data_IF_883406079437
#
_entry.id   IF_883406079437
#
_cell.length_a   1.000
_cell.length_b   1.000
_cell.length_c   1.000
_cell.angle_alpha   90.00
_cell.angle_beta   90.00
_cell.angle_gamma   90.00
#
_symmetry.space_group_name_H-M   'P 1'
#
loop_
_entity.id
_entity.type
_entity.pdbx_description
1 polymer ?
#
# COMPACT_ATOMS: atom_id res chain seq x y z
N UNK A 1 14.83 12.14 -0.53
CA UNK A 1 13.62 12.58 -1.51
C UNK A 1 13.45 11.51 -2.44
N UNK A 2 12.39 10.32 -2.16
CA UNK A 2 12.53 9.36 -3.36
C UNK A 2 12.09 9.68 -5.07
N UNK A 3 12.98 8.91 -5.88
CA UNK A 3 12.47 9.70 -7.03
C UNK A 3 11.18 9.85 -7.65
N UNK A 4 10.90 10.61 -8.54
CA UNK A 4 9.65 10.40 -9.80
C UNK A 4 9.74 9.01 -10.47
N UNK A 5 8.80 8.40 -10.19
CA UNK A 5 9.07 6.97 -10.59
C UNK A 5 9.10 7.08 -11.99
N UNK A 6 8.69 7.93 -12.92
CA UNK A 6 8.62 8.20 -14.16
C UNK A 6 10.29 7.90 -14.69
N UNK A 7 11.05 7.83 -13.64
CA UNK A 7 12.36 7.77 -14.12
C UNK A 7 13.12 6.73 -14.38
N UNK A 8 12.16 5.56 -14.01
CA UNK A 8 12.57 4.11 -14.24
C UNK A 8 12.22 3.22 -15.16
N UNK A 9 11.53 4.31 -15.99
CA UNK A 9 11.43 3.81 -17.38
C UNK A 9 10.20 2.49 -17.01
N UNK A 10 9.19 2.87 -16.62
CA UNK A 10 7.90 1.67 -16.29
C UNK A 10 7.55 1.57 -17.64
N UNK A 11 6.98 0.16 -18.01
CA UNK A 11 6.70 -1.08 -18.96
C UNK A 11 7.83 -1.02 -19.85
N UNK A 12 8.78 -1.51 -18.93
CA UNK A 12 10.45 -1.82 -19.78
C UNK A 12 10.61 -3.01 -18.63
N UNK A 13 11.00 -4.32 -18.85
CA UNK A 13 11.30 -5.11 -18.04
C UNK A 13 12.27 -4.73 -16.53
N UNK A 14 13.44 -3.57 -17.17
CA UNK A 14 14.38 -3.81 -16.26
C UNK A 14 13.70 -2.26 -15.29
N UNK A 15 12.93 -1.69 -15.81
CA UNK A 15 11.85 -0.54 -14.89
C UNK A 15 11.21 -1.34 -14.04
N UNK A 16 10.47 -2.47 -14.57
CA UNK A 16 9.47 -2.86 -14.06
C UNK A 16 10.15 -3.74 -12.78
N UNK A 17 10.98 -4.51 -12.94
CA UNK A 17 11.58 -5.08 -11.78
C UNK A 17 12.41 -3.82 -11.00
N UNK A 18 13.07 -2.74 -11.16
CA UNK A 18 13.73 -1.56 -9.99
C UNK A 18 12.31 -1.73 -9.83
N UNK A 19 11.14 -1.30 -10.10
CA UNK A 19 10.01 -0.53 -9.08
C UNK A 19 9.56 -2.08 -8.56
N UNK A 20 9.63 -3.02 -8.57
CA UNK A 20 9.24 -4.46 -7.79
C UNK A 20 10.03 -4.34 -6.55
N UNK A 21 11.48 -4.25 -6.65
CA UNK A 21 12.38 -4.42 -6.19
C UNK A 21 12.34 -3.27 -5.10
N UNK A 22 12.07 -1.58 -5.16
CA UNK A 22 11.84 -0.62 -4.74
C UNK A 22 10.80 -0.27 -3.57
N UNK A 23 9.64 -0.79 -4.23
CA UNK A 23 8.64 -0.72 -3.68
C UNK A 23 8.37 -2.13 -2.18
N UNK A 24 8.77 -2.82 -2.68
CA UNK A 24 8.83 -4.10 -1.86
C UNK A 24 9.86 -3.90 -0.59
N UNK A 25 11.32 -3.41 -0.71
CA UNK A 25 11.98 -2.83 -0.12
C UNK A 25 11.51 -1.79 0.85
N UNK A 26 10.72 -0.56 0.05
CA UNK A 26 9.77 0.74 0.91
C UNK A 26 8.97 -0.14 1.98
N UNK A 27 7.86 -1.03 1.41
CA UNK A 27 6.70 -1.85 2.26
C UNK A 27 7.18 -2.05 3.47
N UNK A 28 8.36 -2.91 3.47
CA UNK A 28 9.08 -4.04 4.43
C UNK A 28 9.82 -2.74 5.71
N UNK A 29 10.52 -2.14 4.52
CA UNK A 29 10.67 -0.48 5.85
C UNK A 29 10.11 0.16 6.78
N UNK A 30 8.83 0.56 5.95
CA UNK A 30 7.50 1.33 6.53
C UNK A 30 6.68 0.01 7.34
N UNK A 31 6.71 -1.39 7.21
CA UNK A 31 6.33 -1.57 8.41
C UNK A 31 7.33 -2.55 9.60
N UNK A 32 8.39 -2.38 8.86
CA UNK A 32 9.19 -2.69 10.29
C UNK A 32 9.33 -1.28 11.68
N UNK A 33 9.39 0.03 10.59
CA UNK A 33 8.56 1.11 11.78
C UNK A 33 7.55 0.83 12.16
N UNK A 34 6.57 0.78 11.98
CA UNK A 34 5.47 0.30 12.29
C UNK A 34 5.26 -1.05 13.70
N UNK A 35 6.12 -1.81 13.60
CA UNK A 35 6.43 -2.77 14.55
C UNK A 35 7.07 -2.58 15.55
N UNK A 36 8.37 -1.83 15.32
CA UNK A 36 9.06 -0.98 16.08
C UNK A 36 8.69 -0.12 17.36
N UNK A 37 7.47 0.67 16.50
CA UNK A 37 6.50 1.67 17.53
C UNK A 37 5.59 0.90 18.35
N UNK A 38 5.54 -0.14 17.97
CA UNK A 38 4.12 -0.97 18.72
C UNK A 38 2.72 -1.12 18.10
N UNK A 39 2.48 -0.24 17.30
CA UNK A 39 1.41 -0.17 16.69
C UNK A 39 0.86 -1.32 15.86
N UNK A 40 1.36 -2.16 15.42
CA UNK A 40 1.15 -3.22 14.63
C UNK A 40 2.09 -4.31 15.11
N UNK A 41 1.03 -5.76 15.01
CA UNK A 41 1.57 -6.63 15.79
C UNK A 41 2.32 -7.85 14.89
N UNK A 42 1.99 -7.94 13.45
CA UNK A 42 2.84 -8.71 12.61
C UNK A 42 2.39 -8.01 11.51
N UNK A 43 3.62 -8.16 9.85
CA UNK A 43 3.47 -7.15 8.79
C UNK A 43 3.70 -7.92 7.91
N UNK A 44 2.83 -7.89 7.00
CA UNK A 44 3.48 -9.10 5.47
C UNK A 44 3.08 -8.11 4.62
N UNK A 45 4.17 -8.20 3.54
CA UNK A 45 4.43 -7.66 1.98
C UNK A 45 3.78 -8.85 1.17
N UNK A 46 2.62 -8.45 0.42
CA UNK A 46 1.88 -9.19 -0.88
C UNK A 46 2.00 -8.81 -2.33
N UNK A 47 2.64 -9.11 -3.17
CA UNK A 47 2.64 -8.62 -4.50
C UNK A 47 1.68 -9.89 -5.59
N UNK A 48 0.89 -8.40 -6.08
CA UNK A 48 0.27 -9.16 -7.34
C UNK A 48 0.35 -8.45 -8.48
N UNK A 49 1.21 -9.50 -9.66
CA UNK A 49 1.90 -8.74 -10.99
C UNK A 49 0.68 -8.85 -11.65
N UNK A 50 0.65 -7.96 -12.72
CA UNK A 50 -0.57 -8.36 -13.37
C UNK A 50 -0.36 -9.24 -14.66
N UNK A 51 -0.86 -9.75 -15.70
CA UNK A 51 -0.82 -10.87 -16.80
C UNK A 51 0.18 -10.29 -17.45
N UNK A 52 1.02 -11.22 -17.95
CA UNK A 52 2.12 -10.83 -18.85
C UNK A 52 2.09 -9.79 -19.86
N UNK A 53 0.90 -9.96 -20.72
CA UNK A 53 1.10 -9.19 -21.75
C UNK A 53 0.44 -7.52 -21.08
N UNK A 54 0.25 -6.99 -19.77
CA UNK A 54 -0.03 -5.59 -19.32
C UNK A 54 1.38 -5.06 -19.20
N UNK A 55 1.11 -3.88 -19.52
CA UNK A 55 2.57 -2.83 -19.12
C UNK A 55 2.74 -2.53 -17.90
N UNK A 56 1.37 -2.60 -17.09
CA UNK A 56 1.68 -2.40 -15.05
C UNK A 56 2.39 -3.05 -14.87
N UNK A 57 2.64 -2.52 -13.77
CA UNK A 57 3.83 -3.25 -13.00
C UNK A 57 3.11 -3.99 -11.79
N UNK A 58 1.51 -3.96 -11.36
CA UNK A 58 1.14 -4.72 -10.45
C UNK A 58 0.48 -3.96 -8.99
N UNK A 59 0.10 -4.48 -8.10
CA UNK A 59 -0.41 -4.27 -6.99
C UNK A 59 0.62 -4.81 -6.13
N UNK A 60 1.19 -3.65 -5.02
CA UNK A 60 1.86 -4.25 -4.06
C UNK A 60 1.13 -3.96 -2.65
N UNK A 61 0.96 -4.66 -1.32
CA UNK A 61 0.57 -4.02 -0.74
C UNK A 61 1.17 -4.65 0.90
N UNK A 62 1.45 -3.65 1.42
CA UNK A 62 1.77 -4.24 3.29
C UNK A 62 0.43 -4.41 3.78
N UNK A 63 0.19 -5.57 4.51
CA UNK A 63 -0.75 -5.90 6.01
C UNK A 63 -0.57 -5.56 6.89
N UNK A 64 -1.17 -5.08 8.18
CA UNK A 64 -0.56 -4.43 9.11
C UNK A 64 -1.87 -4.98 10.00
N UNK A 65 -1.38 -6.01 11.09
CA UNK A 65 -2.49 -6.22 12.24
C UNK A 65 -2.28 -5.37 13.13
N UNK A 66 -3.16 -4.85 13.75
CA UNK A 66 -2.99 -3.62 14.85
C UNK A 66 -2.39 -4.89 16.54
N UNK A 67 -1.82 -3.52 17.16
CA UNK A 67 -0.88 -4.09 18.12
C UNK A 67 -2.37 -4.28 19.12
N UNK A 68 -3.36 -3.67 19.23
CA UNK A 68 -4.19 -3.26 20.12
C UNK A 68 -5.63 -3.98 19.79
N UNK A 69 -5.46 -4.75 18.73
CA UNK A 69 -7.01 -5.18 18.38
C UNK A 69 -6.44 -6.08 17.23
N UNK A 70 -6.89 -7.33 17.69
CA UNK A 70 -6.01 -8.51 16.69
C UNK A 70 -7.02 -9.08 15.60
N UNK A 71 -8.58 -8.26 15.64
CA UNK A 71 -9.32 -8.59 15.09
C UNK A 71 -9.46 -7.39 13.49
N UNK A 72 -8.60 -6.65 13.76
CA UNK A 72 -8.30 -5.36 13.12
C UNK A 72 -6.90 -4.49 12.52
N UNK A 73 -6.43 -4.36 11.28
CA UNK A 73 -5.60 -3.51 10.86
C UNK A 73 -5.53 -2.66 9.95
N UNK A 74 -4.81 -2.19 9.13
CA UNK A 74 -4.43 -1.60 7.81
C UNK A 74 -3.56 -2.50 6.51
N UNK A 75 -4.26 -2.00 5.59
CA UNK A 75 -3.29 -2.13 4.33
C UNK A 75 -2.90 -0.34 3.96
N UNK A 76 -1.34 -0.63 3.67
CA UNK A 76 -0.82 0.72 2.31
C UNK A 76 -0.65 -0.29 1.56
N UNK A 77 -0.95 0.03 0.47
CA UNK A 77 -1.29 -0.17 -0.91
C UNK A 77 -0.47 0.60 -1.83
N UNK A 78 0.67 -0.01 -2.94
CA UNK A 78 0.86 0.72 -3.91
C UNK A 78 0.36 0.21 -5.44
N UNK A 79 -0.30 1.06 -6.12
CA UNK A 79 -0.81 0.06 -7.56
C UNK A 79 -0.43 1.26 -9.06
N UNK A 80 0.44 0.81 -10.08
CA UNK A 80 0.94 1.12 -11.05
C UNK A 80 0.29 0.37 -11.82
N UNK A 81 -0.48 1.33 -12.94
CA UNK A 81 -0.82 1.30 -13.95
C UNK A 81 -1.00 1.50 -15.01
N UNK A 82 -0.79 1.22 -16.03
CA UNK A 82 0.10 2.03 -17.31
C UNK A 82 -1.43 2.98 -17.99
N UNK A 83 -1.20 4.31 -17.51
CA UNK A 83 -1.88 4.72 -17.77
C UNK A 83 -1.97 5.52 -19.11
N UNK A 84 -2.80 4.66 -19.92
CA UNK A 84 -3.80 5.21 -21.32
C UNK A 84 -4.79 6.05 -21.15
N UNK A 85 -5.45 6.21 -19.78
CA UNK A 85 -6.60 6.94 -19.88
C UNK A 85 -6.53 8.25 -19.09
N UNK A 86 -6.49 9.50 -20.01
CA UNK A 86 -5.86 11.22 -19.56
C UNK A 86 -6.89 11.72 -18.39
N UNK A 87 -8.83 10.34 -17.86
CA UNK A 87 -9.80 11.28 -17.46
C UNK A 87 -9.35 10.44 -15.61
N UNK A 88 -8.25 9.62 -15.77
CA UNK A 88 -8.17 8.70 -13.76
C UNK A 88 -7.22 9.98 -13.38
N UNK A 89 -8.03 10.97 -12.57
CA UNK A 89 -7.41 11.50 -11.50
C UNK A 89 -6.18 10.76 -10.63
N UNK A 90 -4.49 10.70 -11.55
CA UNK A 90 -3.89 9.94 -10.65
C UNK A 90 -2.73 10.29 -10.80
N UNK A 91 -1.57 9.77 -10.33
CA UNK A 91 -0.36 10.87 -10.67
C UNK A 91 0.13 10.26 -12.02
N UNK A 92 1.03 11.12 -12.66
CA UNK A 92 1.86 11.48 -14.05
C UNK A 92 2.10 10.16 -14.39
N UNK A 93 2.79 9.63 -13.18
CA UNK A 93 3.59 8.47 -13.86
C UNK A 93 3.12 7.17 -13.07
N UNK A 94 1.54 6.95 -13.85
CA UNK A 94 0.28 6.17 -13.21
C UNK A 94 0.10 5.10 -11.87
N UNK A 95 1.16 5.97 -10.89
CA UNK A 95 1.01 5.36 -9.75
C UNK A 95 -0.05 5.78 -8.56
N UNK A 96 -0.60 5.08 -8.33
CA UNK A 96 -1.86 5.23 -7.14
C UNK A 96 -1.43 4.52 -5.59
N UNK A 97 -1.60 5.51 -4.30
CA UNK A 97 -1.05 4.90 -3.33
C UNK A 97 -2.38 5.37 -2.25
N UNK A 98 -2.59 4.28 -1.23
CA UNK A 98 -3.30 4.86 -0.56
C UNK A 98 -3.45 3.26 1.12
N UNK A 99 -4.13 4.21 2.00
CA UNK A 99 -4.22 3.58 3.19
C UNK A 99 -5.78 3.23 3.16
N UNK A 100 -5.79 1.74 3.98
CA UNK A 100 -7.41 1.49 4.23
C UNK A 100 -7.20 0.40 5.87
N UNK A 101 -8.47 0.98 6.39
CA UNK A 101 -8.60 0.11 7.55
C UNK A 101 -9.06 -1.28 7.24
N UNK A 102 -8.82 -2.65 8.22
CA UNK A 102 -9.15 -3.84 7.69
C UNK A 102 -9.90 -4.68 8.61
N UNK A 103 -10.85 -5.39 8.88
CA UNK A 103 -11.28 -5.93 9.97
C UNK A 103 -10.52 -7.73 9.29
N UNK A 104 -10.52 -8.29 10.38
CA UNK A 104 -9.98 -9.90 10.53
C UNK A 104 -10.62 -10.65 10.88
N UNK A 105 -11.25 -11.68 10.69
CA UNK A 105 -11.45 -12.58 11.20
C UNK A 105 -11.06 -13.93 11.31
N UNK A 106 -10.52 -14.61 12.97
CA UNK A 106 -10.67 -16.27 13.15
C UNK A 106 -8.69 -15.56 12.53
N UNK A 107 -8.21 -15.16 12.10
CA UNK A 107 -7.15 -13.97 11.83
C UNK A 107 -6.74 -14.37 10.33
N UNK A 108 -7.68 -13.96 9.97
CA UNK A 108 -8.17 -13.66 8.56
C UNK A 108 -8.81 -12.45 7.81
N UNK A 109 -8.23 -11.99 7.25
CA UNK A 109 -8.46 -10.39 6.52
C UNK A 109 -9.66 -10.73 5.90
N UNK A 110 -11.08 -10.08 6.24
CA UNK A 110 -12.27 -10.11 5.22
C UNK A 110 -12.83 -9.94 4.33
N UNK A 111 -12.07 -8.84 3.66
CA UNK A 111 -11.76 -8.41 2.44
C UNK A 111 -10.43 -8.11 1.49
N UNK A 112 -9.95 -8.77 0.49
CA UNK A 112 -8.65 -8.36 0.26
C UNK A 112 -9.05 -7.09 -1.53
N UNK A 113 -10.54 -6.55 -1.55
CA UNK A 113 -10.56 -5.89 -2.04
C UNK A 113 -10.93 -3.78 -1.93
N UNK A 114 -9.71 -3.55 -2.38
CA UNK A 114 -9.41 -2.31 -1.99
C UNK A 114 -10.08 -0.92 -2.12
N UNK A 115 -10.86 -0.93 -2.10
CA UNK A 115 -12.33 0.46 -2.54
C UNK A 115 -13.24 0.72 -1.35
N UNK A 116 -13.56 0.05 -0.53
CA UNK A 116 -14.35 0.96 0.07
C UNK A 116 -13.36 1.74 2.10
N UNK A 117 -13.59 2.90 1.79
CA UNK A 117 -12.83 3.63 2.45
C UNK A 117 -11.41 3.93 2.80
N UNK A 118 -10.56 3.55 1.22
CA UNK A 118 -9.34 3.89 0.85
C UNK A 118 -8.98 5.28 1.42
N UNK A 119 -7.84 5.73 1.90
CA UNK A 119 -7.70 6.84 2.19
C UNK A 119 -6.62 7.44 1.27
N UNK A 120 -6.64 8.25 0.36
CA UNK A 120 -5.22 8.29 -0.60
C UNK A 120 -4.26 9.17 -0.24
N UNK A 121 -3.03 8.72 -0.80
CA UNK A 121 -1.77 9.55 -0.52
C UNK A 121 -1.20 9.87 -1.76
N UNK A 122 -1.21 11.26 -1.98
CA UNK A 122 -0.40 12.07 -2.81
C UNK A 122 1.22 11.77 -2.83
N UNK A 123 1.63 11.85 -1.58
CA UNK A 123 3.20 11.77 -0.97
C UNK A 123 3.31 10.17 -0.67
N UNK A 124 4.64 9.66 -0.78
CA UNK A 124 5.43 8.25 -0.37
C UNK A 124 6.38 9.30 0.40
N UNK A 125 6.31 9.93 1.21
CA UNK A 125 6.93 10.75 2.20
C UNK A 125 6.71 10.00 3.55
N UNK A 126 7.53 8.90 3.98
CA UNK A 126 8.01 8.29 4.87
C UNK A 126 6.82 8.72 6.25
N UNK A 127 7.07 9.77 6.84
CA UNK A 127 6.91 10.73 7.78
C UNK A 127 4.86 10.57 7.73
N UNK A 128 4.51 11.49 6.64
CA UNK A 128 3.36 11.41 6.50
C UNK A 128 2.46 10.06 6.33
N UNK A 129 3.10 9.05 5.91
CA UNK A 129 2.31 7.48 5.70
C UNK A 129 2.43 7.00 7.12
N UNK A 130 3.46 7.02 7.67
CA UNK A 130 3.65 6.87 9.52
C UNK A 130 2.48 7.44 10.24
N UNK A 131 2.58 8.42 10.09
CA UNK A 131 1.62 9.15 10.78
C UNK A 131 0.24 8.83 10.38
N UNK A 132 0.02 8.40 8.72
CA UNK A 132 -1.34 7.81 8.26
C UNK A 132 -1.54 6.25 9.25
N UNK A 133 -0.54 5.74 8.83
CA UNK A 133 -0.81 4.83 9.29
C UNK A 133 -1.09 4.37 11.10
N UNK A 134 -0.28 4.89 11.11
CA UNK A 134 -0.89 5.01 12.99
C UNK A 134 -1.96 5.94 13.24
N UNK A 135 -2.56 6.49 12.56
CA UNK A 135 -4.23 6.89 13.34
C UNK A 135 -4.78 5.86 12.13
N UNK A 136 -4.84 5.10 11.20
CA UNK A 136 -5.40 3.83 10.85
C UNK A 136 -5.76 2.93 11.62
N UNK A 137 -4.39 2.33 12.09
CA UNK A 137 -4.45 1.60 12.90
C UNK A 137 -4.85 1.64 14.72
N UNK A 138 -5.05 3.00 14.58
CA UNK A 138 -5.61 3.28 16.21
C UNK A 138 -6.92 4.09 16.43
N UNK A 139 -7.44 4.16 15.10
CA UNK A 139 -8.86 4.61 15.02
C UNK A 139 -9.83 3.53 16.24
N UNK A 140 -10.30 3.96 16.82
CA UNK A 140 -11.69 3.81 17.41
C UNK A 140 -12.54 3.10 17.10
N UNK A 141 -12.90 2.09 17.02
CA UNK A 141 -13.93 1.65 15.55
C UNK A 141 -15.30 2.12 15.89
N UNK A 142 -15.57 2.93 14.82
CA UNK A 142 -17.00 4.14 15.23
C UNK A 142 -17.83 4.22 14.10
N UNK A 143 -17.36 2.52 12.74
CA UNK A 143 -17.89 2.36 11.55
C UNK A 143 -18.35 0.97 11.23
N UNK A 144 -18.67 0.14 12.21
CA UNK A 144 -18.74 -0.94 11.85
C UNK A 144 -20.14 -1.61 12.71
N UNK A 145 -20.63 -0.99 13.38
CA UNK A 145 -21.50 -1.14 13.75
C UNK A 145 -22.94 -0.69 13.09
#
# INVERSE_FOLDING_TARGET
>A
MRPDYGSLGLGTREGNLRFTEEITAWLNQIGERILAQGFASSIEVKVKHPPLSSRSVGTFALYLVSSANPDFGATLVVTHRDQRNPFKGGRADGVSVHAQARLLKDGRWLSENFKTGAIPLVTIDDFAVLDLLKRVLTRPDKHFS
#
